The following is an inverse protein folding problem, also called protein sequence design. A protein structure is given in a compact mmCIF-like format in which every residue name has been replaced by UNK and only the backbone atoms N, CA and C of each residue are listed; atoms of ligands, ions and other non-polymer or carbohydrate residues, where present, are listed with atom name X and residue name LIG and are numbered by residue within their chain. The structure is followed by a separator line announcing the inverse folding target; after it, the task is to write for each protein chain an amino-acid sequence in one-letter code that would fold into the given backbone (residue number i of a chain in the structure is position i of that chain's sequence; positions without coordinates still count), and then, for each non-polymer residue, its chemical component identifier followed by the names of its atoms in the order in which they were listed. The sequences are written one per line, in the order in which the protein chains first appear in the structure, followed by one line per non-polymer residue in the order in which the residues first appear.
data_IF_594919942460
#
_entry.id   IF_594919942460
#
_cell.length_a   1.000
_cell.length_b   1.000
_cell.length_c   1.000
_cell.angle_alpha   90.00
_cell.angle_beta   90.00
_cell.angle_gamma   90.00
#
_symmetry.space_group_name_H-M   'P 1'
#
loop_
_entity.id
_entity.type
_entity.pdbx_description
1 polymer ?
#
# COMPACT_ATOMS: atom_id res chain seq x y z
N UNK A 1 4.89 26.53 1.24
CA UNK A 1 4.44 25.74 0.74
C UNK A 1 3.50 26.15 0.79
N UNK A 2 3.75 26.15 -0.26
CA UNK A 2 3.18 26.02 -0.53
C UNK A 2 3.15 26.37 -1.52
N UNK A 3 3.12 27.10 -1.85
CA UNK A 3 3.41 27.48 -2.93
C UNK A 3 3.52 26.96 -4.25
N UNK A 4 4.34 27.29 -4.17
CA UNK A 4 4.24 26.07 -5.19
C UNK A 4 3.69 25.63 -6.27
N UNK A 5 2.46 26.54 -5.72
CA UNK A 5 0.98 26.06 -6.23
C UNK A 5 0.80 24.98 -7.84
N UNK A 6 1.44 25.58 -8.55
CA UNK A 6 1.34 24.90 -10.07
C UNK A 6 1.87 23.63 -10.19
N UNK A 7 3.27 23.55 -9.28
CA UNK A 7 4.01 22.27 -9.59
C UNK A 7 3.73 21.45 -8.47
N UNK A 8 2.88 21.77 -7.09
CA UNK A 8 2.23 21.19 -6.30
C UNK A 8 1.30 20.61 -6.14
N UNK A 9 0.73 21.14 -6.99
CA UNK A 9 -0.78 20.63 -7.40
C UNK A 9 -0.85 19.90 -8.31
N UNK A 10 0.14 19.95 -9.57
CA UNK A 10 1.07 18.29 -10.00
C UNK A 10 1.20 17.42 -9.05
N UNK A 11 2.00 17.57 -8.34
CA UNK A 11 2.67 16.94 -7.79
C UNK A 11 1.59 15.74 -6.22
N UNK A 12 0.69 16.61 -6.26
CA UNK A 12 -0.25 16.11 -4.97
C UNK A 12 -1.77 15.10 -6.09
N UNK A 13 -1.67 15.83 -7.08
CA UNK A 13 -2.45 14.81 -8.33
C UNK A 13 -1.71 13.63 -8.55
N UNK A 14 -0.50 13.22 -8.89
CA UNK A 14 0.11 12.30 -9.04
C UNK A 14 0.29 11.70 -7.66
N UNK A 15 0.84 11.92 -6.59
CA UNK A 15 1.05 11.24 -5.86
C UNK A 15 -0.37 10.90 -4.85
N UNK A 16 -1.45 11.29 -5.16
CA UNK A 16 -2.86 10.88 -5.38
C UNK A 16 -3.36 9.73 -6.23
N UNK A 17 -2.83 9.92 -7.44
CA UNK A 17 -3.09 8.70 -8.36
C UNK A 17 -2.12 7.42 -7.32
N UNK A 18 -0.87 7.92 -7.52
CA UNK A 18 -0.08 6.76 -6.28
C UNK A 18 -0.41 6.25 -5.65
N UNK A 19 -1.13 6.53 -4.83
CA UNK A 19 -1.89 6.14 -3.77
C UNK A 19 -2.86 5.00 -4.07
N UNK A 20 -3.74 5.57 -5.24
CA UNK A 20 -4.89 5.02 -5.23
C UNK A 20 -4.65 3.30 -5.66
N UNK A 21 -3.97 3.82 -7.23
CA UNK A 21 -3.46 2.54 -7.03
C UNK A 21 -2.56 1.56 -6.56
N UNK A 22 -1.35 2.28 -5.48
CA UNK A 22 -0.94 1.11 -4.29
C UNK A 22 -1.87 0.77 -3.35
N UNK A 23 -3.13 1.41 -3.10
CA UNK A 23 -3.96 0.71 -2.25
C UNK A 23 -4.91 -0.41 -2.93
N UNK A 24 -4.93 -0.10 -4.63
CA UNK A 24 -5.73 -0.96 -4.72
C UNK A 24 -5.18 -2.32 -5.22
N UNK A 25 -3.98 -2.14 -5.70
CA UNK A 25 -3.41 -3.76 -5.62
C UNK A 25 -2.96 -4.20 -4.47
N UNK A 26 -2.72 -3.73 -3.16
CA UNK A 26 -2.81 -4.19 -1.94
C UNK A 26 -3.83 -4.76 -1.53
N UNK A 27 -4.96 -3.90 -1.99
CA UNK A 27 -6.20 -4.65 -1.41
C UNK A 27 -7.33 -5.68 -2.19
N UNK A 28 -6.45 -6.25 -3.58
CA UNK A 28 -7.07 -6.55 -4.26
C UNK A 28 -6.54 -8.08 -4.08
N UNK A 29 -6.84 -9.03 -3.54
CA UNK A 29 -6.76 -10.45 -3.63
C UNK A 29 -6.40 -11.00 -5.12
N UNK A 30 -5.41 -11.52 -4.99
CA UNK A 30 -4.95 -12.31 -6.71
C UNK A 30 -5.52 -13.49 -6.80
N UNK A 31 -6.02 -13.34 -7.97
CA UNK A 31 -6.90 -14.13 -8.71
C UNK A 31 -8.27 -13.69 -8.93
N UNK A 32 -8.60 -12.55 -8.23
CA UNK A 32 -10.07 -12.03 -7.74
C UNK A 32 -10.45 -11.30 -9.36
N UNK A 33 -9.50 -10.59 -10.07
CA UNK A 33 -10.04 -10.70 -11.27
C UNK A 33 -9.57 -11.70 -12.62
N UNK A 34 -11.19 -11.82 -13.39
CA UNK A 34 -11.27 -12.23 -14.65
C UNK A 34 -10.35 -12.21 -15.17
N UNK A 35 -9.72 -11.05 -15.91
CA UNK A 35 -8.80 -10.35 -17.16
C UNK A 35 -7.66 -10.39 -16.79
N UNK A 36 -6.84 -10.42 -15.57
CA UNK A 36 -5.85 -10.08 -14.47
C UNK A 36 -5.86 -11.00 -13.26
N UNK A 37 -5.38 -12.51 -13.44
CA UNK A 37 -5.61 -13.11 -12.25
C UNK A 37 -4.45 -13.20 -11.54
N UNK A 38 -3.25 -12.41 -12.26
CA UNK A 38 -2.36 -12.71 -11.34
C UNK A 38 -2.23 -10.86 -10.31
N UNK A 39 -2.72 -9.69 -11.07
CA UNK A 39 -3.18 -8.66 -10.62
C UNK A 39 -3.40 -8.58 -9.22
N UNK A 40 -2.65 -7.76 -8.50
CA UNK A 40 -3.30 -7.72 -6.82
C UNK A 40 -2.30 -8.22 -5.77
N UNK A 41 -2.31 -8.54 -4.61
CA UNK A 41 -1.62 -8.85 -3.56
C UNK A 41 -1.98 -10.29 -2.68
N UNK A 42 -1.38 -10.79 -2.32
CA UNK A 42 -1.65 -11.91 -1.11
C UNK A 42 -2.07 -10.97 0.09
N UNK A 43 -1.79 -10.10 0.57
CA UNK A 43 -2.08 -9.57 1.58
C UNK A 43 -3.49 -9.48 2.04
N UNK A 44 -4.02 -8.92 1.41
CA UNK A 44 -5.71 -9.51 1.84
C UNK A 44 -5.85 -10.74 2.49
N UNK A 45 -5.16 -12.03 2.11
CA UNK A 45 -5.24 -13.25 2.68
C UNK A 45 -4.57 -13.76 4.17
N UNK A 46 -3.40 -12.72 4.13
CA UNK A 46 -2.60 -13.04 5.19
C UNK A 46 -3.12 -11.65 6.23
N UNK A 47 -3.75 -10.63 5.62
CA UNK A 47 -4.35 -10.31 7.13
C UNK A 47 -5.33 -10.77 7.93
N UNK A 48 -5.95 -11.88 7.17
CA UNK A 48 -6.99 -12.64 8.30
C UNK A 48 -6.33 -13.84 9.19
N UNK A 49 -5.12 -13.97 8.85
CA UNK A 49 -4.28 -14.98 9.71
C UNK A 49 -4.11 -14.01 11.06
N UNK A 50 -3.76 -14.90 12.12
CA UNK A 50 -2.92 -14.14 13.40
C UNK A 50 -1.47 -13.71 13.33
N UNK A 51 -1.57 -12.26 13.31
CA UNK A 51 -0.80 -11.18 13.46
C UNK A 51 0.84 -11.52 14.34
N UNK A 52 1.24 -12.32 14.35
CA UNK A 52 2.52 -13.04 14.70
C UNK A 52 3.72 -12.29 13.94
N UNK A 53 4.47 -12.43 14.24
CA UNK A 53 6.38 -12.14 13.52
C UNK A 53 6.12 -12.74 12.37
N UNK A 54 5.88 -14.05 11.80
CA UNK A 54 5.96 -14.86 10.81
C UNK A 54 5.12 -13.84 9.42
N UNK A 55 3.74 -13.94 10.08
CA UNK A 55 2.59 -12.99 9.40
C UNK A 55 2.69 -12.06 9.13
N UNK A 56 3.82 -11.24 9.74
CA UNK A 56 3.98 -9.93 9.69
C UNK A 56 5.04 -9.57 8.74
N UNK A 57 6.02 -10.91 8.80
CA UNK A 57 6.85 -10.64 7.37
C UNK A 57 6.66 -11.01 6.00
N UNK A 58 5.31 -12.02 6.34
CA UNK A 58 5.03 -12.27 5.33
C UNK A 58 4.02 -11.22 3.79
N UNK A 59 3.70 -10.31 5.46
CA UNK A 59 2.61 -8.80 4.61
C UNK A 59 4.12 -8.06 4.13
N UNK A 60 5.03 -7.62 4.84
CA UNK A 60 6.09 -7.11 4.00
C UNK A 60 6.53 -7.64 2.76
N UNK A 61 6.86 -9.31 2.93
CA UNK A 61 7.54 -9.74 1.48
C UNK A 61 6.28 -9.35 0.59
N UNK A 62 5.07 -9.96 0.77
CA UNK A 62 3.86 -9.89 -0.10
C UNK A 62 3.58 -8.03 -0.72
N UNK A 63 3.83 -7.16 0.25
CA UNK A 63 3.79 -6.04 -0.21
C UNK A 63 4.92 -5.43 -1.36
N UNK A 64 6.23 -5.09 -0.99
CA UNK A 64 6.95 -5.61 -1.60
C UNK A 64 6.77 -6.09 -3.39
N UNK A 65 6.38 -7.51 -3.15
CA UNK A 65 6.49 -7.90 -4.37
C UNK A 65 5.54 -7.50 -5.53
N UNK A 66 4.24 -7.16 -5.04
CA UNK A 66 3.09 -6.82 -5.57
C UNK A 66 3.34 -5.32 -6.42
N UNK A 67 4.31 -4.07 -5.32
CA UNK A 67 4.37 -3.18 -5.61
C UNK A 67 5.54 -2.81 -6.80
N UNK A 68 6.37 -3.89 -6.99
CA UNK A 68 7.57 -4.20 -7.79
C UNK A 68 6.93 -4.72 -9.05
N UNK A 69 6.38 -5.26 -9.17
CA UNK A 69 5.67 -5.83 -10.23
C UNK A 69 4.60 -5.07 -10.82
N UNK A 70 3.56 -4.42 -9.75
CA UNK A 70 2.64 -3.35 -10.59
C UNK A 70 2.44 -2.20 -10.34
N UNK A 71 3.61 -1.65 -9.73
CA UNK A 71 3.16 -0.05 -9.86
C UNK A 71 5.11 0.51 -9.50
N UNK A 72 5.83 -0.10 -10.63
CA UNK A 72 7.11 0.32 -10.52
C UNK A 72 7.78 1.45 -10.34
N UNK A 73 6.87 2.89 -10.17
CA UNK A 73 7.15 4.10 -10.34
C UNK A 73 7.64 4.03 -8.84
N UNK A 74 7.12 3.40 -7.66
CA UNK A 74 7.38 3.70 -6.43
C UNK A 74 8.44 2.22 -5.87
N UNK A 75 9.76 3.30 -5.70
CA UNK A 75 11.15 2.23 -5.06
C UNK A 75 10.45 1.61 -4.01
N UNK A 76 9.95 1.17 -3.36
CA UNK A 76 10.25 0.83 -1.82
C UNK A 76 11.16 0.54 -0.81
N UNK A 77 11.30 1.65 -0.10
CA UNK A 77 12.48 1.59 1.06
C UNK A 77 11.83 0.83 2.01
N UNK A 78 10.96 1.53 2.81
CA UNK A 78 10.38 0.14 4.28
C UNK A 78 9.21 0.03 4.05
N UNK A 79 8.78 -0.60 4.58
CA UNK A 79 7.20 -1.21 5.17
C UNK A 79 6.69 -1.34 6.61
N UNK A 80 6.21 -0.27 7.11
CA UNK A 80 5.42 -0.68 8.42
C UNK A 80 4.12 -1.02 8.48
N UNK A 81 3.73 -2.19 9.21
CA UNK A 81 2.45 -2.15 9.60
C UNK A 81 1.52 -1.76 10.86
N UNK A 82 0.95 -0.91 11.30
CA UNK A 82 0.37 -0.05 12.05
C UNK A 82 -1.49 -1.02 12.43
N UNK A 83 -1.45 -0.81 13.90
CA UNK A 83 -2.81 -1.37 14.41
C UNK A 83 -3.31 -0.66 15.15
N UNK A 84 -4.28 0.23 14.63
CA UNK A 84 -5.31 0.69 15.84
C UNK A 84 -5.90 -0.08 17.18
N UNK A 85 -6.63 0.42 17.89
CA UNK A 85 -7.10 0.13 19.24
C UNK A 85 -8.30 -0.66 18.59
N UNK A 86 -9.08 -0.02 18.02
CA UNK A 86 -10.19 -0.71 17.18
C UNK A 86 -10.10 -2.24 16.03
N UNK A 87 -8.90 -2.27 16.16
CA UNK A 87 -8.60 -3.35 15.01
C UNK A 87 -8.20 -3.39 13.79
N UNK A 88 -8.37 -1.72 13.50
CA UNK A 88 -8.04 -0.78 11.67
C UNK A 88 -6.01 -1.38 11.79
N UNK A 89 -5.76 -2.03 10.59
CA UNK A 89 -4.85 -2.08 9.81
C UNK A 89 -4.54 -1.46 8.85
N UNK A 90 -3.27 -0.76 8.49
CA UNK A 90 -2.64 0.18 7.88
C UNK A 90 -1.68 -0.29 7.57
N UNK A 91 -0.47 -0.07 6.15
CA UNK A 91 0.59 -0.19 5.96
C UNK A 91 1.06 1.16 5.78
N UNK A 92 1.75 1.21 6.89
CA UNK A 92 2.75 2.54 5.86
C UNK A 92 4.47 2.33 5.46
N UNK A 93 3.92 2.45 4.09
CA UNK A 93 5.23 2.73 3.00
C UNK A 93 5.69 4.24 2.70
N UNK A 94 6.98 3.70 3.21
CA UNK A 94 8.63 4.84 2.53
C UNK A 94 8.92 4.43 1.54
N UNK A 95 9.10 5.48 0.45
CA UNK A 95 9.81 5.18 -0.93
C UNK A 95 10.44 6.58 -1.38
N UNK A 96 10.43 6.17 -2.93
CA UNK A 96 10.44 7.42 -3.70
C UNK A 96 9.96 6.71 -4.99
N UNK A 97 9.46 8.18 -5.87
CA UNK A 97 9.05 8.25 -6.45
C UNK A 97 8.88 9.14 -7.26
N UNK A 98 9.61 9.38 -8.49
CA UNK A 98 10.14 10.09 -9.49
C UNK A 98 11.12 11.26 -8.24
N UNK A 99 11.95 10.54 -8.45
CA UNK A 99 13.32 11.19 -7.41
C UNK A 99 12.76 11.54 -6.16
N UNK A 100 11.76 12.08 -5.91
CA UNK A 100 11.17 12.10 -4.33
C UNK A 100 10.74 11.10 -3.13
N UNK A 101 10.80 11.63 -1.96
CA UNK A 101 10.89 10.83 -1.23
C UNK A 101 9.39 11.23 -0.70
N UNK A 102 8.81 9.90 -0.62
CA UNK A 102 7.05 9.70 -0.23
C UNK A 102 6.54 8.89 0.89
N UNK A 103 5.84 9.29 2.01
CA UNK A 103 5.22 8.00 2.83
C UNK A 103 3.99 8.15 2.31
N UNK A 104 3.79 7.10 2.48
CA UNK A 104 1.91 6.59 1.74
C UNK A 104 1.42 5.83 3.15
N UNK A 105 0.21 5.75 3.61
CA UNK A 105 -0.17 5.22 4.67
C UNK A 105 -1.83 4.88 3.99
N UNK A 106 -1.62 3.28 4.05
CA UNK A 106 -2.65 2.65 3.03
C UNK A 106 -3.48 1.54 3.87
N UNK A 107 -4.60 1.82 4.37
CA UNK A 107 -5.74 1.63 4.86
C UNK A 107 -5.70 0.14 4.11
N UNK A 108 -5.53 -1.39 5.43
CA UNK A 108 -5.29 -2.48 4.40
C UNK A 108 -7.22 -3.13 4.99
N UNK A 109 -7.45 -3.19 6.69
CA UNK A 109 -7.99 -3.64 6.92
C UNK A 109 -8.99 -2.63 8.26
N UNK A 110 -10.34 -2.15 7.99
CA UNK A 110 -11.09 -1.51 9.22
C UNK A 110 -11.46 -1.99 10.09
N UNK A 111 -10.84 -1.00 11.00
CA UNK A 111 -11.66 -1.70 12.16
C UNK A 111 -13.14 -2.04 12.54
N UNK A 112 -13.23 -2.50 13.93
CA UNK A 112 -14.61 -3.22 14.03
C UNK A 112 -15.71 -2.03 14.39
N UNK A 113 -16.80 -1.64 13.85
CA UNK A 113 -17.42 -0.81 14.15
C UNK A 113 -18.45 -1.21 14.41
N UNK A 114 -18.67 -1.28 15.57
CA UNK A 114 -20.03 -2.16 16.12
C UNK A 114 -20.72 -1.07 16.24
#
# INVERSE_FOLDING_TARGET
MMGMHAATGRSLTGLGHLRQSVADILTTPIGSRIRRRRYGSEVPELIDQPLNSATQLRIYAATAFALRRWEPRLQLASVQLTRDTDGAIALLLDGTANGQGITLAVPIKQGDVV
#
